data_IF_780195777771
#
_entry.id   IF_780195777771
#
_cell.length_a   1.000
_cell.length_b   1.000
_cell.length_c   1.000
_cell.angle_alpha   90.00
_cell.angle_beta   90.00
_cell.angle_gamma   90.00
#
_symmetry.space_group_name_H-M   'P 1'
#
loop_
_entity.id
_entity.type
_entity.pdbx_description
1 polymer ?
#
# COMPACT_ATOMS: atom_id res chain seq x y z
N UNK A 1 -33.29 23.20 -9.92
CA UNK A 1 -32.78 22.67 -9.06
C UNK A 1 -32.90 21.60 -8.38
N UNK A 2 -31.68 20.92 -7.93
CA UNK A 2 -31.47 20.04 -7.30
C UNK A 2 -31.65 20.09 -6.19
N UNK A 3 -32.54 19.58 -5.18
CA UNK A 3 -32.80 19.58 -3.62
C UNK A 3 -31.70 18.62 -3.37
N UNK A 4 -31.23 18.75 -2.62
CA UNK A 4 -30.06 18.03 -1.54
C UNK A 4 -31.23 17.41 -0.62
N UNK A 5 -31.06 15.59 -0.64
CA UNK A 5 -31.86 14.67 0.35
C UNK A 5 -31.26 15.21 1.91
N UNK A 6 -32.26 15.17 2.67
CA UNK A 6 -31.93 15.55 4.24
C UNK A 6 -30.52 14.43 4.46
N UNK A 7 -29.43 15.79 5.13
CA UNK A 7 -28.46 14.24 6.13
C UNK A 7 -29.51 13.67 7.34
N UNK A 8 -29.45 12.43 7.22
CA UNK A 8 -30.00 11.78 7.78
C UNK A 8 -29.30 12.20 8.94
N UNK A 9 -29.79 11.73 11.06
CA UNK A 9 -28.99 12.45 12.03
C UNK A 9 -27.72 11.68 11.99
N UNK A 10 -26.64 12.66 12.40
CA UNK A 10 -25.57 12.53 12.11
C UNK A 10 -24.54 12.52 13.48
N UNK A 11 -23.74 11.42 14.16
CA UNK A 11 -24.05 10.12 13.56
C UNK A 11 -25.53 8.88 14.34
N UNK A 12 -25.77 8.18 13.09
CA UNK A 12 -27.21 7.75 13.46
C UNK A 12 -27.15 6.74 14.39
N UNK A 13 -28.46 5.88 14.74
CA UNK A 13 -28.51 5.11 15.99
C UNK A 13 -27.18 4.15 16.79
N UNK A 14 -26.29 3.70 15.31
CA UNK A 14 -25.34 2.87 16.06
C UNK A 14 -23.76 3.59 15.86
N UNK A 15 -23.61 4.80 15.96
CA UNK A 15 -22.63 5.69 15.48
C UNK A 15 -21.47 5.85 14.25
N UNK A 16 -20.70 5.74 14.10
CA UNK A 16 -19.52 5.43 13.21
C UNK A 16 -19.47 4.35 12.66
N UNK A 17 -20.56 2.69 13.20
CA UNK A 17 -20.53 1.70 12.39
C UNK A 17 -21.40 1.60 11.50
N UNK A 18 -20.98 1.38 10.13
CA UNK A 18 -21.74 1.02 8.75
C UNK A 18 -23.02 0.08 9.31
N UNK A 19 -23.53 0.11 8.11
CA UNK A 19 -25.09 -0.41 8.18
C UNK A 19 -25.01 -1.96 7.48
N UNK A 20 -24.05 -2.46 7.17
CA UNK A 20 -24.06 -3.74 6.12
C UNK A 20 -23.68 -4.63 6.75
N UNK A 21 -23.99 -5.96 6.02
CA UNK A 21 -23.41 -7.33 6.33
C UNK A 21 -21.79 -7.28 5.90
N UNK A 22 -21.35 -8.31 6.37
CA UNK A 22 -19.57 -8.38 5.40
C UNK A 22 -19.20 -8.11 4.63
N UNK A 23 -20.51 -8.42 3.76
CA UNK A 23 -20.54 -8.57 2.46
C UNK A 23 -20.11 -7.03 2.10
N UNK A 24 -20.94 -6.53 2.86
CA UNK A 24 -21.18 -4.45 2.39
C UNK A 24 -20.07 -3.93 3.27
N UNK A 25 -19.39 -4.60 4.59
CA UNK A 25 -18.01 -3.68 4.87
C UNK A 25 -17.52 -3.57 3.47
N UNK A 26 -17.02 -2.20 3.96
CA UNK A 26 -15.85 -1.12 2.83
C UNK A 26 -14.88 -1.80 2.56
N UNK A 27 -14.38 -2.33 2.05
CA UNK A 27 -13.16 -2.89 1.55
C UNK A 27 -11.98 -1.95 2.19
N UNK A 28 -11.86 -0.64 2.26
CA UNK A 28 -11.15 0.28 2.99
C UNK A 28 -10.93 0.02 4.27
N UNK A 29 -12.13 -0.38 5.13
CA UNK A 29 -12.59 -0.86 5.89
C UNK A 29 -12.01 -2.31 6.74
N UNK A 30 -12.35 -3.16 5.80
CA UNK A 30 -11.48 -4.42 5.74
C UNK A 30 -9.82 -4.13 6.08
N UNK A 31 -9.36 -3.58 5.35
CA UNK A 31 -7.88 -3.28 5.13
C UNK A 31 -7.46 -2.44 6.72
N UNK A 32 -8.74 -1.22 6.82
CA UNK A 32 -8.40 -0.67 8.34
C UNK A 32 -7.66 -1.30 9.68
N UNK A 33 -9.32 -2.46 9.83
CA UNK A 33 -8.76 -4.00 10.49
C UNK A 33 -7.87 -4.37 10.59
N UNK A 34 -7.42 -5.05 9.33
CA UNK A 34 -6.11 -5.92 8.97
C UNK A 34 -4.92 -5.35 9.43
N UNK A 35 -4.43 -3.98 9.37
CA UNK A 35 -3.88 -3.15 9.35
C UNK A 35 -3.15 -2.11 11.04
N UNK A 36 -4.63 -2.66 11.78
CA UNK A 36 -4.65 -2.50 13.40
C UNK A 36 -4.22 -2.37 14.04
N UNK A 37 -3.13 -3.63 13.99
CA UNK A 37 -2.38 -4.22 14.93
C UNK A 37 -0.82 -4.22 14.41
N UNK A 38 -0.62 -3.53 13.66
CA UNK A 38 0.44 -3.73 13.16
C UNK A 38 1.42 -2.49 13.72
N UNK A 39 1.14 -1.15 14.56
CA UNK A 39 1.78 -0.76 14.74
C UNK A 39 2.45 -1.25 16.27
N UNK A 40 1.55 -1.95 16.95
CA UNK A 40 2.18 -2.56 17.99
C UNK A 40 3.16 -4.17 17.22
N UNK A 41 2.68 -4.94 16.40
CA UNK A 41 3.50 -5.78 16.08
C UNK A 41 4.74 -4.84 15.57
N UNK A 42 5.16 -3.39 15.15
CA UNK A 42 6.23 -2.85 14.95
C UNK A 42 6.92 -2.73 16.17
N UNK A 43 6.21 -2.38 17.28
CA UNK A 43 6.93 -1.89 18.35
C UNK A 43 7.36 -3.31 19.50
N UNK A 44 6.74 -4.21 19.03
CA UNK A 44 7.51 -5.21 19.52
C UNK A 44 8.52 -6.23 18.92
N UNK A 45 8.72 -5.87 17.75
CA UNK A 45 9.49 -6.40 16.85
C UNK A 45 10.78 -5.18 16.95
N UNK A 46 10.82 -4.22 17.18
CA UNK A 46 12.03 -3.16 17.36
C UNK A 46 12.99 -3.11 18.39
N UNK A 47 12.15 -3.52 19.49
CA UNK A 47 12.29 -4.27 21.10
C UNK A 47 13.29 -5.00 20.75
N UNK A 48 12.77 -6.40 20.30
CA UNK A 48 13.52 -7.59 19.99
C UNK A 48 14.92 -7.40 19.51
N UNK A 49 14.79 -6.97 18.18
CA UNK A 49 15.72 -6.85 17.01
C UNK A 49 16.66 -5.61 17.00
N UNK A 50 16.09 -4.83 17.61
CA UNK A 50 18.06 -3.50 18.29
C UNK A 50 18.67 -4.36 19.34
N UNK A 51 18.08 -5.52 19.98
CA UNK A 51 18.66 -6.03 20.96
C UNK A 51 19.86 -6.88 20.48
N UNK A 52 20.96 -7.52 21.15
CA UNK A 52 21.87 -8.71 20.97
C UNK A 52 20.76 -9.89 20.95
N UNK A 53 21.11 -10.87 20.15
CA UNK A 53 20.29 -12.51 20.38
C UNK A 53 20.63 -13.17 21.64
N UNK A 54 19.25 -13.42 22.39
CA UNK A 54 19.04 -13.77 23.70
C UNK A 54 18.00 -15.08 23.16
N UNK A 55 18.59 -15.69 23.60
CA UNK A 55 17.78 -17.59 23.29
C UNK A 55 16.63 -17.79 24.43
N UNK A 56 16.48 -16.49 25.42
CA UNK A 56 14.88 -16.97 26.05
C UNK A 56 14.10 -15.94 25.25
N UNK A 57 14.29 -15.35 24.24
CA UNK A 57 13.08 -13.97 23.63
C UNK A 57 13.07 -15.27 22.05
N UNK A 58 13.48 -16.27 21.92
CA UNK A 58 13.73 -16.87 20.58
C UNK A 58 12.02 -17.49 19.96
N UNK A 59 11.15 -17.62 21.48
CA UNK A 59 9.80 -17.43 21.34
C UNK A 59 9.13 -16.63 21.10
N UNK A 60 9.63 -15.19 21.50
CA UNK A 60 8.87 -14.35 21.11
C UNK A 60 9.05 -13.98 19.79
N UNK A 61 10.24 -13.86 19.10
CA UNK A 61 10.78 -13.74 17.75
C UNK A 61 9.88 -14.79 16.86
N UNK A 62 9.98 -16.01 17.12
CA UNK A 62 8.58 -16.57 16.49
C UNK A 62 7.48 -16.23 16.46
N UNK A 63 6.97 -16.26 17.60
CA UNK A 63 5.30 -15.37 17.54
C UNK A 63 5.52 -14.12 16.56
N UNK A 64 6.34 -12.85 16.99
CA UNK A 64 6.25 -12.73 16.19
C UNK A 64 6.22 -12.61 14.48
N UNK A 65 7.04 -13.39 14.28
CA UNK A 65 7.37 -13.52 12.54
C UNK A 65 6.21 -14.61 12.40
N UNK A 66 5.27 -15.29 13.18
CA UNK A 66 4.19 -16.18 12.18
C UNK A 66 3.19 -15.33 12.48
N UNK A 67 3.12 -14.35 13.22
CA UNK A 67 1.98 -13.01 13.01
C UNK A 67 2.23 -12.06 12.67
N UNK A 68 3.62 -11.36 11.73
CA UNK A 68 4.24 -10.82 10.77
C UNK A 68 3.60 -11.53 9.47
N UNK A 69 4.04 -12.86 9.02
CA UNK A 69 3.66 -13.37 8.12
C UNK A 69 1.90 -13.59 8.05
N UNK A 70 0.88 -14.18 9.36
CA UNK A 70 0.06 -14.25 9.18
C UNK A 70 -1.00 -12.98 8.74
N UNK A 71 -0.87 -11.67 8.84
CA UNK A 71 -1.07 -10.60 8.57
C UNK A 71 -0.99 -9.87 7.43
N UNK A 72 0.75 -10.43 6.35
CA UNK A 72 0.87 -10.07 5.12
C UNK A 72 -0.26 -10.91 4.58
N UNK A 73 -0.34 -12.25 4.73
CA UNK A 73 -0.99 -12.83 4.33
C UNK A 73 -2.87 -12.94 3.88
N UNK A 74 -3.20 -12.40 5.22
CA UNK A 74 -4.44 -11.82 5.16
C UNK A 74 -4.52 -10.35 4.56
N UNK A 75 -3.56 -9.60 4.06
CA UNK A 75 -3.26 -8.35 3.43
C UNK A 75 -3.23 -8.80 1.49
N UNK A 76 -2.38 -9.64 1.67
CA UNK A 76 -2.37 -10.40 -0.01
C UNK A 76 -3.35 -11.25 -0.41
N UNK A 77 -4.54 -11.65 0.40
CA UNK A 77 -6.15 -12.21 0.12
C UNK A 77 -6.71 -10.77 -0.03
N UNK A 78 -6.83 -9.87 1.44
CA UNK A 78 -7.57 -9.12 0.89
C UNK A 78 -7.27 -8.15 -0.56
N UNK A 79 -6.56 -7.78 -0.71
CA UNK A 79 -6.18 -7.77 -2.26
C UNK A 79 -6.69 -8.44 -3.48
N UNK A 80 -6.58 -9.59 -3.27
CA UNK A 80 -7.13 -10.76 -4.33
C UNK A 80 -8.92 -10.94 -4.29
N UNK A 81 -9.00 -10.21 -3.32
CA UNK A 81 -10.97 -10.38 -3.44
C UNK A 81 -11.48 -8.60 -3.76
N UNK A 82 -10.74 -7.95 -3.98
CA UNK A 82 -10.81 -6.54 -5.05
C UNK A 82 -11.45 -6.93 -6.18
N UNK A 83 -12.54 -5.91 -6.16
CA UNK A 83 -13.26 -5.83 -7.71
C UNK A 83 -11.83 -5.45 -8.41
N UNK A 84 -12.44 -5.83 -9.65
CA UNK A 84 -11.29 -4.90 -10.95
C UNK A 84 -11.28 -3.65 -10.96
N UNK A 85 -12.11 -2.57 -10.84
CA UNK A 85 -12.36 -1.32 -10.67
C UNK A 85 -10.87 -0.65 -9.83
N UNK A 86 -10.59 -1.23 -8.40
CA UNK A 86 -10.09 -1.02 -7.65
C UNK A 86 -8.11 -1.14 -8.06
N UNK A 87 -8.46 -1.82 -8.81
CA UNK A 87 -7.18 -2.23 -10.26
C UNK A 87 -6.72 -0.56 -10.75
N UNK A 88 -5.45 -0.89 -10.40
CA UNK A 88 -4.99 0.27 -11.63
C UNK A 88 -4.55 0.36 -12.64
N UNK A 89 -4.81 1.07 -13.88
CA UNK A 89 -4.71 0.79 -15.45
C UNK A 89 -3.35 1.11 -15.48
N UNK A 90 -2.64 0.34 -16.64
CA UNK A 90 -1.23 0.72 -16.99
C UNK A 90 -1.75 1.57 -18.30
N UNK A 91 -1.01 2.71 -17.76
CA UNK A 91 -0.92 4.14 -19.26
C UNK A 91 0.06 4.16 -19.79
N UNK A 92 0.76 3.44 -19.28
CA UNK A 92 2.33 3.26 -20.26
C UNK A 92 2.99 2.84 -19.23
N UNK A 93 4.89 2.22 -20.04
CA UNK A 93 5.94 1.75 -19.49
C UNK A 93 7.26 2.64 -20.02
N UNK A 94 7.98 2.87 -18.78
CA UNK A 94 9.12 3.64 -19.04
C UNK A 94 10.47 2.56 -18.91
N UNK A 95 11.12 2.39 -20.50
CA UNK A 95 11.97 1.23 -20.58
C UNK A 95 13.29 1.43 -20.72
N UNK A 96 13.45 3.14 -20.46
CA UNK A 96 14.70 3.55 -19.69
C UNK A 96 15.69 3.13 -18.55
N UNK A 97 16.47 2.28 -18.36
CA UNK A 97 17.56 2.28 -17.50
C UNK A 97 18.14 3.27 -17.06
N UNK A 98 17.41 3.75 -15.90
CA UNK A 98 18.06 5.41 -15.45
C UNK A 98 19.12 4.54 -14.49
N UNK A 99 20.58 5.48 -15.22
CA UNK A 99 21.67 5.29 -13.60
C UNK A 99 21.28 5.44 -12.33
N UNK A 100 21.58 4.91 -11.42
CA UNK A 100 21.96 5.00 -9.73
C UNK A 100 21.87 6.33 -9.56
N UNK A 101 22.55 7.32 -9.91
CA UNK A 101 23.42 8.85 -10.02
C UNK A 101 22.61 9.62 -10.27
N UNK A 102 21.54 9.53 -11.61
CA UNK A 102 20.54 9.89 -12.42
C UNK A 102 19.24 9.71 -11.70
N UNK A 103 18.73 8.63 -10.67
CA UNK A 103 17.85 8.10 -10.86
C UNK A 103 17.03 9.01 -9.84
N UNK A 104 17.34 10.23 -8.68
CA UNK A 104 16.66 11.64 -8.13
C UNK A 104 16.73 12.26 -8.74
N UNK A 105 16.84 12.54 -10.25
CA UNK A 105 16.36 13.57 -11.54
C UNK A 105 14.95 12.87 -12.74
N UNK A 106 14.89 11.26 -12.19
CA UNK A 106 13.96 10.90 -13.12
C UNK A 106 12.20 11.61 -12.71
N UNK A 107 11.64 11.89 -13.79
CA UNK A 107 10.67 11.94 -13.54
C UNK A 107 9.61 11.01 -13.68
N UNK A 108 9.73 9.79 -13.99
CA UNK A 108 9.12 8.77 -13.51
C UNK A 108 10.05 7.83 -13.01
N UNK A 109 9.27 6.81 -12.56
CA UNK A 109 9.98 5.72 -12.11
C UNK A 109 10.28 4.69 -13.04
N UNK A 110 11.40 3.89 -13.26
CA UNK A 110 11.38 2.78 -14.54
C UNK A 110 9.78 1.69 -14.40
N UNK A 111 9.66 1.47 -15.42
CA UNK A 111 8.94 0.40 -15.22
C UNK A 111 7.07 1.09 -15.64
N UNK A 112 6.15 0.32 -15.55
CA UNK A 112 4.91 0.71 -15.76
C UNK A 112 4.49 1.85 -14.93
N UNK A 113 3.52 2.36 -15.24
CA UNK A 113 2.55 3.61 -14.60
C UNK A 113 1.71 3.59 -14.38
N UNK A 114 0.97 3.93 -13.74
CA UNK A 114 -0.26 3.34 -13.03
C UNK A 114 -1.40 4.57 -12.67
N UNK A 115 -2.42 4.51 -13.18
CA UNK A 115 -3.58 4.81 -13.02
C UNK A 115 -4.69 4.70 -12.29
N UNK A 116 -5.58 4.99 -11.03
CA UNK A 116 -6.19 4.83 -10.50
C UNK A 116 -7.70 5.24 -10.70
N UNK A 117 -8.77 4.97 -10.96
CA UNK A 117 -10.13 5.89 -10.84
C UNK A 117 -9.84 6.93 -10.22
N UNK A 118 -9.57 7.76 -9.07
CA UNK A 118 -9.67 8.94 -8.42
C UNK A 118 -8.47 8.09 -6.80
N UNK A 119 -7.72 9.79 -6.66
CA UNK A 119 -6.84 10.06 -5.77
C UNK A 119 -7.03 8.98 -4.85
N UNK A 120 -8.18 9.02 -3.76
CA UNK A 120 -8.32 8.43 -2.46
C UNK A 120 -8.35 6.84 -3.14
N UNK A 121 -8.74 6.09 -3.46
CA UNK A 121 -9.11 4.85 -4.15
C UNK A 121 -7.15 4.16 -4.48
N UNK A 122 -6.30 5.54 -5.16
CA UNK A 122 -4.90 5.21 -4.95
C UNK A 122 -4.38 5.60 -3.84
N UNK A 123 -4.66 5.88 -3.09
CA UNK A 123 -4.07 5.89 -1.34
C UNK A 123 -4.29 5.24 -0.91
N UNK A 124 -5.83 4.53 -0.71
CA UNK A 124 -6.00 3.53 0.35
C UNK A 124 -5.34 1.85 -0.45
N UNK A 125 -4.62 2.10 -2.03
CA UNK A 125 -4.00 0.67 -1.83
C UNK A 125 -2.71 0.91 -1.67
N UNK A 126 -2.12 1.88 -1.72
CA UNK A 126 -0.66 2.80 -1.38
C UNK A 126 -0.32 2.30 0.31
N UNK A 127 -1.24 2.58 0.99
CA UNK A 127 -1.89 1.74 2.74
C UNK A 127 -1.78 0.79 2.80
N UNK A 128 -2.20 0.04 1.88
CA UNK A 128 -2.64 -1.73 1.40
C UNK A 128 -0.47 -1.91 1.15
N UNK A 129 -0.29 -1.02 0.35
CA UNK A 129 1.34 -1.77 0.04
C UNK A 129 2.29 -1.28 1.19
N UNK A 130 2.21 -0.21 1.40
CA UNK A 130 2.40 0.38 2.85
C UNK A 130 2.91 -0.95 4.06
N UNK A 131 1.52 -1.28 4.44
CA UNK A 131 1.19 -2.19 5.47
C UNK A 131 2.00 -3.82 5.25
N UNK A 132 2.23 -3.81 4.05
CA UNK A 132 3.00 -4.97 3.26
C UNK A 132 4.18 -5.01 3.69
N UNK A 133 4.74 -3.65 3.10
CA UNK A 133 6.37 -3.42 3.40
C UNK A 133 6.90 -3.60 5.10
N UNK A 134 5.83 -3.10 6.05
CA UNK A 134 6.17 -3.38 6.99
C UNK A 134 5.98 -4.93 7.66
N UNK A 135 4.78 -5.52 7.22
CA UNK A 135 4.83 -6.90 7.45
C UNK A 135 6.78 -7.87 7.02
N UNK A 136 6.58 -7.63 5.99
CA UNK A 136 8.19 -8.11 5.24
C UNK A 136 8.81 -7.15 6.17
N UNK A 137 9.00 -5.78 6.51
CA UNK A 137 10.80 -5.82 6.98
C UNK A 137 10.52 -6.79 8.46
N UNK A 138 9.61 -6.67 9.29
CA UNK A 138 9.60 -7.61 10.49
C UNK A 138 9.95 -8.68 10.36
N UNK A 139 9.31 -9.30 9.34
CA UNK A 139 9.44 -10.72 9.12
C UNK A 139 11.19 -10.84 8.66
N UNK A 140 11.63 -10.41 7.95
CA UNK A 140 12.93 -10.00 7.63
C UNK A 140 14.35 -9.82 8.89
N UNK A 141 13.52 -8.93 9.73
CA UNK A 141 14.47 -8.60 11.28
C UNK A 141 14.65 -9.82 11.99
N UNK A 142 13.24 -10.51 12.14
CA UNK A 142 12.99 -11.83 12.59
C UNK A 142 13.35 -12.78 12.11
N UNK A 143 13.65 -12.76 11.22
CA UNK A 143 14.69 -13.49 10.58
C UNK A 143 15.85 -13.96 10.65
N UNK A 144 16.36 -12.76 10.01
CA UNK A 144 18.11 -12.48 10.56
C UNK A 144 18.34 -12.40 12.09
N UNK A 145 17.30 -11.87 13.05
CA UNK A 145 17.55 -11.99 14.47
C UNK A 145 18.05 -13.71 15.15
N UNK A 146 16.70 -14.16 14.57
CA UNK A 146 16.99 -15.93 15.04
C UNK A 146 17.97 -16.42 14.17
N UNK A 147 18.76 -16.08 13.20
CA UNK A 147 19.54 -16.83 12.32
C UNK A 147 21.12 -16.48 13.20
N UNK A 148 21.33 -16.10 13.89
CA UNK A 148 22.38 -15.51 15.25
C UNK A 148 21.89 -17.05 15.93
N UNK A 149 21.04 -16.98 16.41
CA UNK A 149 20.66 -18.10 17.08
C UNK A 149 20.97 -20.02 16.70
N UNK A 150 21.04 -19.86 15.05
CA UNK A 150 21.19 -20.69 14.03
C UNK A 150 19.81 -21.45 13.72
N UNK A 151 19.05 -20.66 13.86
CA UNK A 151 17.67 -20.39 13.08
C UNK A 151 18.02 -20.90 11.25
N UNK A 152 17.58 -21.49 10.67
CA UNK A 152 17.34 -21.64 9.36
C UNK A 152 16.26 -21.57 8.50
N UNK A 153 16.36 -20.54 7.69
CA UNK A 153 15.07 -19.98 7.15
C UNK A 153 14.70 -21.01 6.09
N UNK A 154 14.30 -21.93 5.93
CA UNK A 154 13.58 -23.30 5.21
C UNK A 154 12.44 -22.92 3.90
N UNK A 155 11.92 -21.63 4.27
CA UNK A 155 10.86 -21.44 3.36
C UNK A 155 11.46 -20.07 2.55
N UNK A 156 12.61 -19.43 2.78
CA UNK A 156 13.13 -18.50 1.96
C UNK A 156 12.29 -16.95 2.50
N UNK A 157 11.89 -17.30 3.76
CA UNK A 157 11.00 -16.14 3.97
C UNK A 157 11.62 -14.58 3.84
N UNK A 158 13.17 -14.49 3.70
CA UNK A 158 13.88 -13.38 3.98
C UNK A 158 14.03 -12.88 2.52
N UNK A 159 14.49 -14.17 1.76
CA UNK A 159 14.48 -13.70 0.24
C UNK A 159 12.83 -13.34 -0.77
N UNK A 160 12.02 -13.95 -0.69
CA UNK A 160 10.65 -13.92 -0.62
C UNK A 160 10.23 -12.00 -0.21
N UNK A 161 10.98 -11.69 1.52
CA UNK A 161 10.23 -10.47 1.85
C UNK A 161 11.14 -9.24 0.72
N UNK A 162 12.52 -9.54 0.40
CA UNK A 162 13.02 -8.85 -0.60
C UNK A 162 12.15 -8.17 -1.41
N UNK A 163 11.87 -9.32 -2.59
CA UNK A 163 11.41 -9.46 -3.81
C UNK A 163 9.65 -8.37 -3.39
N UNK A 164 9.22 -8.91 -2.65
CA UNK A 164 7.76 -8.75 -2.19
C UNK A 164 7.77 -6.83 -1.66
N UNK A 165 8.99 -6.41 -0.82
CA UNK A 165 9.19 -5.33 -0.52
C UNK A 165 9.57 -4.28 -1.69
N UNK A 166 10.83 -4.74 -3.00
CA UNK A 166 10.91 -4.26 -4.03
C UNK A 166 9.64 -3.87 -5.41
N UNK A 167 8.39 -5.10 -5.13
CA UNK A 167 7.68 -4.83 -5.92
C UNK A 167 6.48 -3.80 -5.26
N UNK A 168 6.48 -4.00 -3.81
CA UNK A 168 5.71 -2.96 -3.46
C UNK A 168 5.85 -1.27 -3.53
N UNK A 169 7.45 -1.06 -3.24
CA UNK A 169 7.84 0.29 -3.98
C UNK A 169 7.96 0.77 -5.29
N UNK A 170 7.79 -0.53 -6.14
CA UNK A 170 7.77 0.06 -7.37
C UNK A 170 6.21 0.13 -8.06
N UNK A 171 5.35 -0.42 -7.49
CA UNK A 171 4.16 -0.06 -7.26
C UNK A 171 3.29 0.82 -7.05
N UNK A 172 4.16 1.52 -5.70
CA UNK A 172 3.97 2.79 -4.99
C UNK A 172 4.44 3.85 -6.12
N UNK A 173 5.81 3.93 -6.63
CA UNK A 173 6.22 4.84 -7.37
C UNK A 173 5.75 5.04 -8.63
N UNK A 174 5.49 4.11 -9.29
CA UNK A 174 4.49 3.60 -10.54
C UNK A 174 3.28 4.57 -10.32
N UNK A 175 2.67 4.98 -9.02
CA UNK A 175 1.36 5.31 -9.06
C UNK A 175 1.72 7.44 -8.75
N UNK A 176 2.84 7.51 -8.74
CA UNK A 176 3.12 8.84 -8.14
C UNK A 176 3.08 9.97 -9.15
N UNK A 177 3.06 9.60 -10.66
CA UNK A 177 2.66 10.28 -11.35
C UNK A 177 0.96 10.77 -11.68
N UNK A 178 0.08 9.93 -11.20
CA UNK A 178 -1.13 10.00 -10.85
C UNK A 178 -1.73 10.97 -9.48
N UNK A 179 -0.55 10.78 -8.92
CA UNK A 179 -0.98 11.61 -7.17
C UNK A 179 -0.65 12.92 -7.66
N UNK A 180 0.58 13.14 -8.78
CA UNK A 180 1.21 14.74 -8.65
C UNK A 180 0.71 15.77 -10.29
N UNK A 181 -0.19 14.94 -11.22
CA UNK A 181 -0.39 15.34 -12.43
C UNK A 181 -1.84 15.66 -12.43
N UNK A 182 -2.19 16.41 -12.05
CA UNK A 182 -3.74 17.05 -12.73
C UNK A 182 -4.50 16.33 -13.47
N UNK A 183 -3.68 16.62 -14.97
CA UNK A 183 -3.84 16.27 -16.27
C UNK A 183 -4.12 14.46 -16.30
N UNK A 184 -3.33 13.74 -15.08
CA UNK A 184 -3.33 12.59 -15.13
C UNK A 184 -4.85 11.83 -14.04
N UNK A 185 -5.53 12.54 -13.31
CA UNK A 185 -6.37 12.50 -12.28
C UNK A 185 -7.93 12.07 -13.20
N UNK A 186 -8.09 12.91 -14.46
CA UNK A 186 -9.25 12.89 -15.30
C UNK A 186 -9.28 11.89 -16.08
N UNK A 187 -10.42 10.85 -15.65
CA UNK A 187 -11.83 10.29 -15.85
C UNK A 187 -12.74 11.30 -15.41
N UNK A 188 -12.36 11.49 -13.68
CA UNK A 188 -13.51 12.55 -13.64
C UNK A 188 -13.92 13.66 -14.20
N UNK A 189 -13.31 14.01 -15.50
CA UNK A 189 -14.03 15.37 -16.30
C UNK A 189 -14.36 14.65 -17.31
N UNK A 190 -14.66 12.99 -17.55
CA UNK A 190 -15.74 12.89 -18.37
C UNK A 190 -17.29 13.00 -18.16
N UNK A 191 -17.25 12.85 -17.10
CA UNK A 191 -19.16 13.35 -16.49
C UNK A 191 -19.21 14.89 -16.49
N UNK A 192 -19.03 15.07 -17.79
CA UNK A 192 -19.34 16.07 -18.35
C UNK A 192 -19.74 17.48 -17.46
N UNK A 193 -18.84 18.22 -17.16
CA UNK A 193 -18.31 19.99 -16.99
C UNK A 193 -17.13 20.65 -17.60
N UNK A 194 -17.58 21.49 -18.13
CA UNK A 194 -16.67 22.60 -18.67
C UNK A 194 -16.06 22.45 -19.82
N UNK A 195 -16.61 22.83 -21.10
CA UNK A 195 -16.25 23.33 -22.24
C UNK A 195 -15.73 24.60 -21.45
N UNK A 196 -14.14 25.57 -21.17
CA UNK A 196 -13.65 26.43 -21.59
C UNK A 196 -11.95 26.85 -20.44
N UNK A 197 -11.13 26.82 -21.47
CA UNK A 197 -9.75 26.92 -20.46
C UNK A 197 -8.94 26.26 -21.44
N UNK A 198 -8.30 26.94 -22.31
CA UNK A 198 -6.74 26.79 -23.04
C UNK A 198 -5.98 27.42 -22.27
N UNK A 199 -4.82 26.49 -21.95
CA UNK A 199 -3.57 26.81 -21.54
C UNK A 199 -2.54 26.20 -22.17
N UNK A 200 -2.22 27.23 -23.76
CA UNK A 200 -1.12 27.59 -23.52
C UNK A 200 0.07 27.69 -22.87
N UNK A 201 1.34 26.64 -22.69
CA UNK A 201 2.88 27.69 -23.01
C UNK A 201 3.57 27.65 -23.86
N UNK A 202 4.42 28.55 -24.46
CA UNK A 202 5.55 28.47 -25.55
C UNK A 202 6.75 28.25 -24.50
N UNK A 203 8.09 27.70 -25.24
CA UNK A 203 9.38 28.10 -25.72
C UNK A 203 9.72 27.39 -26.46
N UNK A 204 9.83 27.63 -27.38
CA UNK A 204 11.14 28.76 -27.83
C UNK A 204 12.72 28.22 -28.29
N UNK A 205 12.59 28.10 -29.46
CA UNK A 205 14.10 27.59 -30.06
C UNK A 205 14.75 27.11 -29.26
#
# INVERSE_FOLDING_TARGET
>A
MMRSKPVDDFPGTKGWVGYGNISDENAANRLTLICIDLPNLRARANLLTNTPYDATQESEAKQILDFAQMVDGNLEEWYRTLPPEWKHRIIGVVSETIPEDELALAEKWPGEQHVYHDVPLASIMNDYRVCRIFCRRVIMACVTWLNIGGYVDTNGAYDKSVFVIQQMVDEISACVPFHMCYELQPVAKEMGQEQNGTCFFPSSV
#
